data_IF_866075071550
#
_entry.id   IF_866075071550
#
_cell.length_a   1.000
_cell.length_b   1.000
_cell.length_c   1.000
_cell.angle_alpha   90.00
_cell.angle_beta   90.00
_cell.angle_gamma   90.00
#
_symmetry.space_group_name_H-M   'P 1'
#
loop_
_entity.id
_entity.type
_entity.pdbx_description
1 polymer ?
#
# COMPACT_ATOMS: atom_id res chain seq x y z
N UNK A 1 -5.11 -1.08 9.25
CA UNK A 1 -6.02 -0.55 8.43
C UNK A 1 -6.83 -0.81 7.49
N UNK A 2 -6.86 -1.68 6.44
CA UNK A 2 -7.98 -2.40 6.03
C UNK A 2 -8.65 -3.08 6.57
N UNK A 3 -8.24 -3.74 7.84
CA UNK A 3 -9.31 -4.65 8.68
C UNK A 3 -10.26 -3.41 9.71
N UNK A 4 -9.44 -2.24 10.09
CA UNK A 4 -10.20 -1.17 10.78
C UNK A 4 -11.43 -0.38 10.40
N UNK A 5 -11.06 -0.16 8.73
CA UNK A 5 -12.13 0.72 8.02
C UNK A 5 -12.99 -0.31 7.21
N UNK A 6 -13.18 -1.96 7.44
CA UNK A 6 -13.98 -2.85 7.16
C UNK A 6 -14.76 -2.87 8.56
N UNK A 7 -14.84 -3.22 9.56
CA UNK A 7 -15.08 -3.29 10.59
C UNK A 7 -16.17 -1.65 11.08
N UNK A 8 -15.41 -0.83 10.54
CA UNK A 8 -16.05 0.70 11.05
C UNK A 8 -17.59 0.41 9.69
N UNK A 9 -16.89 0.32 8.30
CA UNK A 9 -17.66 0.26 7.22
C UNK A 9 -19.18 -1.13 7.62
N UNK A 10 -18.56 -2.09 8.06
CA UNK A 10 -19.88 -2.90 8.71
C UNK A 10 -21.16 -2.66 9.88
N UNK A 11 -20.68 -1.84 10.34
CA UNK A 11 -21.31 -1.02 11.31
C UNK A 11 -22.04 0.46 10.36
N UNK A 12 -21.51 1.22 9.64
CA UNK A 12 -21.96 1.85 8.98
C UNK A 12 -23.59 1.50 7.49
N UNK A 13 -22.94 0.28 7.35
CA UNK A 13 -24.07 -0.62 6.70
C UNK A 13 -25.32 -1.30 7.14
N UNK A 14 -25.30 -0.96 8.64
CA UNK A 14 -25.87 -1.38 9.87
C UNK A 14 -25.90 -2.78 10.40
N UNK A 15 -24.78 -3.32 10.01
CA UNK A 15 -24.76 -4.82 10.30
C UNK A 15 -24.57 -4.49 12.32
N UNK A 16 -25.23 -5.43 12.99
CA UNK A 16 -25.69 -5.26 14.26
C UNK A 16 -25.34 -6.92 14.93
N UNK A 17 -24.85 -8.04 13.95
CA UNK A 17 -24.51 -9.11 14.72
C UNK A 17 -22.89 -8.95 15.17
N UNK A 18 -22.30 -10.52 15.39
CA UNK A 18 -20.99 -10.40 16.02
C UNK A 18 -20.10 -10.23 15.21
N UNK A 19 -18.81 -9.07 16.05
CA UNK A 19 -17.96 -8.72 15.06
C UNK A 19 -16.55 -9.34 15.62
N UNK A 20 -15.71 -10.22 15.13
CA UNK A 20 -14.50 -10.18 15.56
C UNK A 20 -13.15 -9.88 14.83
N UNK A 21 -12.05 -9.08 15.38
CA UNK A 21 -10.63 -8.90 14.53
C UNK A 21 -9.67 -9.13 15.62
N UNK A 22 -8.99 -9.79 14.31
CA UNK A 22 -7.99 -10.57 14.45
C UNK A 22 -7.01 -10.02 14.41
N UNK A 23 -5.66 -9.95 15.00
CA UNK A 23 -4.28 -9.33 14.16
C UNK A 23 -3.21 -10.31 15.03
N UNK A 24 -2.09 -10.02 14.34
CA UNK A 24 -0.97 -10.57 14.99
C UNK A 24 -0.33 -9.63 15.86
N UNK A 25 -0.37 -8.47 15.36
CA UNK A 25 0.49 -7.22 16.28
C UNK A 25 -0.34 -7.17 17.58
N UNK A 26 0.14 -6.24 18.44
CA UNK A 26 -0.49 -6.78 19.80
C UNK A 26 -1.10 -4.83 20.17
N UNK A 27 -1.09 -4.50 18.78
CA UNK A 27 -1.58 -2.81 19.13
C UNK A 27 -2.71 -2.86 18.56
N UNK A 28 -3.44 -1.35 19.05
CA UNK A 28 -4.50 -1.03 18.14
C UNK A 28 -3.94 -0.32 16.43
N UNK A 29 -5.01 -0.33 15.64
CA UNK A 29 -4.72 -0.22 14.22
C UNK A 29 -3.72 1.13 13.95
N UNK A 30 -3.15 0.93 13.62
CA UNK A 30 -2.13 2.15 13.50
C UNK A 30 -1.87 2.50 11.87
N UNK A 31 -1.10 3.70 11.99
CA UNK A 31 -0.52 4.36 10.59
C UNK A 31 0.86 3.98 10.22
N UNK A 32 1.21 3.14 9.17
CA UNK A 32 2.61 2.76 8.72
C UNK A 32 3.01 4.13 8.00
N UNK A 33 2.76 5.03 7.03
CA UNK A 33 3.49 5.88 6.61
C UNK A 33 4.32 6.63 7.13
N UNK A 34 4.21 7.29 8.57
CA UNK A 34 4.73 8.01 9.44
C UNK A 34 6.39 7.50 9.89
N UNK A 35 5.88 5.59 9.85
CA UNK A 35 7.56 5.26 10.23
C UNK A 35 8.87 5.59 9.57
N UNK A 36 8.46 5.77 8.19
CA UNK A 36 9.58 6.24 7.42
C UNK A 36 10.13 7.76 7.15
N UNK A 37 8.84 8.54 8.09
CA UNK A 37 9.06 9.84 7.91
C UNK A 37 9.25 10.38 9.49
N UNK A 38 8.06 11.02 9.95
CA UNK A 38 7.65 11.26 10.96
C UNK A 38 8.60 10.95 12.48
N UNK A 39 8.29 9.63 12.23
CA UNK A 39 9.10 8.77 13.46
C UNK A 39 10.53 8.79 13.21
N UNK A 40 11.08 8.37 12.39
CA UNK A 40 12.65 8.63 12.04
C UNK A 40 13.43 9.87 11.97
N UNK A 41 12.06 10.91 12.52
CA UNK A 41 12.89 12.16 12.46
C UNK A 41 12.90 12.91 13.89
N UNK A 42 12.44 11.65 14.63
CA UNK A 42 11.99 12.25 15.93
C UNK A 42 10.28 13.33 16.48
N UNK A 43 9.87 13.05 15.55
CA UNK A 43 8.61 14.20 15.35
C UNK A 43 7.40 13.46 15.64
N UNK A 44 7.62 12.34 15.90
CA UNK A 44 6.81 11.78 16.13
C UNK A 44 6.67 10.37 16.49
N UNK A 45 6.14 10.26 17.80
CA UNK A 45 6.71 8.43 18.13
C UNK A 45 5.92 7.39 17.17
N UNK A 46 6.01 6.01 17.67
CA UNK A 46 5.80 5.27 16.77
C UNK A 46 4.55 4.72 17.63
N UNK A 47 4.40 4.97 18.83
CA UNK A 47 3.37 4.63 19.95
C UNK A 47 2.19 5.96 19.63
N UNK A 48 2.50 7.43 18.75
CA UNK A 48 1.43 8.46 18.45
C UNK A 48 0.70 7.99 17.32
N UNK A 49 1.11 6.77 16.24
CA UNK A 49 0.49 6.57 15.00
C UNK A 49 -0.78 6.29 15.11
N UNK A 50 -1.10 5.57 16.07
CA UNK A 50 -2.95 5.23 16.27
C UNK A 50 -3.48 5.52 15.21
N UNK A 51 -4.32 5.02 14.80
CA UNK A 51 -5.36 5.47 13.70
C UNK A 51 -6.64 6.14 14.49
N UNK A 52 -7.37 7.08 14.37
CA UNK A 52 -8.29 7.55 14.62
C UNK A 52 -9.34 6.52 13.99
N UNK A 53 -10.53 5.96 14.51
CA UNK A 53 -11.86 5.43 14.56
C UNK A 53 -12.52 6.38 14.19
N UNK A 54 -13.25 6.75 12.76
CA UNK A 54 -14.41 7.55 12.45
C UNK A 54 -15.83 7.20 13.85
N UNK A 55 -15.94 5.46 14.03
CA UNK A 55 -16.82 5.36 14.85
C UNK A 55 -16.33 4.08 15.76
N UNK A 56 -16.97 3.74 16.71
CA UNK A 56 -16.51 2.32 17.62
C UNK A 56 -17.43 1.16 16.80
N UNK A 57 -16.52 0.18 16.45
CA UNK A 57 -17.30 -0.94 15.17
C UNK A 57 -17.65 -1.54 16.55
N UNK A 58 -17.88 -1.47 17.83
CA UNK A 58 -18.15 -2.67 18.56
C UNK A 58 -17.69 -3.72 17.93
N UNK A 59 -16.55 -4.35 18.32
CA UNK A 59 -15.51 -5.38 17.56
C UNK A 59 -15.23 -6.01 18.93
N UNK A 60 -15.15 -7.55 18.79
CA UNK A 60 -14.25 -7.96 19.59
C UNK A 60 -12.44 -8.30 19.14
N UNK A 61 -11.87 -7.63 19.82
CA UNK A 61 -10.62 -7.51 19.04
C UNK A 61 -9.39 -8.37 19.81
N UNK A 62 -9.02 -9.46 18.67
CA UNK A 62 -7.95 -10.04 19.42
C UNK A 62 -6.73 -9.64 18.67
N UNK A 63 -5.57 -8.99 19.78
CA UNK A 63 -4.58 -8.55 19.18
C UNK A 63 -3.70 -9.69 19.52
N UNK A 64 -2.43 -9.58 19.06
CA UNK A 64 -1.31 -10.44 19.20
C UNK A 64 -1.58 -11.89 19.23
N UNK A 65 -2.43 -12.10 18.30
CA UNK A 65 -3.01 -13.56 17.96
C UNK A 65 -2.83 -13.81 16.35
N UNK A 66 -2.20 -14.85 16.02
CA UNK A 66 -2.13 -15.10 14.60
C UNK A 66 -2.99 -16.12 14.00
N UNK A 67 -3.69 -16.11 12.74
CA UNK A 67 -4.32 -16.52 12.13
C UNK A 67 -3.46 -17.88 11.36
N UNK A 68 -3.60 -19.08 11.45
CA UNK A 68 -2.69 -19.91 11.11
C UNK A 68 -3.22 -20.70 10.32
N UNK A 69 -4.42 -20.96 10.04
CA UNK A 69 -5.29 -22.24 8.93
C UNK A 69 -6.76 -21.45 8.90
N UNK A 70 -7.41 -21.34 7.78
CA UNK A 70 -9.07 -21.31 7.07
C UNK A 70 -9.16 -22.69 6.46
N UNK A 71 -10.26 -23.46 7.45
CA UNK A 71 -11.48 -23.97 7.00
C UNK A 71 -12.58 -23.52 6.55
N UNK A 72 -12.62 -23.43 4.98
CA UNK A 72 -13.96 -23.44 4.09
C UNK A 72 -15.08 -24.17 4.34
N UNK A 73 -14.54 -25.26 4.79
CA UNK A 73 -16.06 -26.41 4.95
C UNK A 73 -16.79 -25.88 6.13
N UNK A 74 -15.95 -26.12 7.54
CA UNK A 74 -16.39 -25.95 8.28
C UNK A 74 -16.64 -24.73 8.62
N UNK A 75 -16.33 -23.52 8.20
CA UNK A 75 -16.03 -21.75 8.04
C UNK A 75 -15.27 -21.68 9.50
N UNK A 76 -14.01 -21.97 9.50
CA UNK A 76 -13.44 -21.58 10.83
C UNK A 76 -11.99 -20.71 10.36
N UNK A 77 -11.47 -19.71 11.13
CA UNK A 77 -10.63 -19.66 11.20
C UNK A 77 -9.39 -19.93 12.50
N UNK A 78 -8.25 -20.69 12.25
CA UNK A 78 -7.63 -21.12 12.97
C UNK A 78 -6.67 -20.37 13.79
N UNK A 79 -6.51 -20.64 15.15
CA UNK A 79 -5.63 -19.59 15.78
C UNK A 79 -4.11 -19.87 16.30
N UNK A 80 -3.25 -19.44 16.30
CA UNK A 80 -2.06 -19.92 16.74
C UNK A 80 -2.36 -20.51 18.25
N UNK A 81 -3.10 -20.09 19.05
CA UNK A 81 -3.13 -20.41 20.58
C UNK A 81 -4.19 -21.58 20.72
N UNK A 82 -4.24 -22.43 19.59
CA UNK A 82 -5.57 -23.27 19.29
C UNK A 82 -6.58 -23.69 19.50
N UNK A 83 -7.17 -22.06 19.88
CA UNK A 83 -8.97 -21.74 19.23
C UNK A 83 -8.89 -21.73 17.72
N UNK A 84 -9.89 -21.51 17.21
CA UNK A 84 -10.80 -21.60 16.25
C UNK A 84 -12.00 -21.14 16.13
N UNK A 85 -12.35 -19.77 15.21
CA UNK A 85 -13.29 -18.82 15.26
C UNK A 85 -14.45 -19.29 14.58
N UNK A 86 -15.44 -20.12 14.62
CA UNK A 86 -16.40 -19.79 13.78
C UNK A 86 -16.86 -19.02 12.84
N UNK A 87 -17.10 -19.08 11.61
CA UNK A 87 -17.62 -17.53 10.94
C UNK A 87 -18.71 -17.55 9.96
N UNK A 88 -19.50 -16.83 9.45
CA UNK A 88 -20.89 -16.57 8.33
C UNK A 88 -19.71 -16.45 7.10
N UNK A 89 -19.07 -15.03 7.31
CA UNK A 89 -18.62 -14.43 6.27
C UNK A 89 -16.82 -13.85 7.04
N UNK A 90 -15.77 -14.22 6.39
CA UNK A 90 -14.39 -13.41 6.77
C UNK A 90 -13.78 -12.87 5.50
N UNK A 91 -13.66 -11.50 5.95
CA UNK A 91 -12.63 -10.70 5.43
C UNK A 91 -11.02 -10.98 5.82
N UNK A 92 -10.25 -11.14 4.70
CA UNK A 92 -8.72 -11.55 5.19
C UNK A 92 -7.96 -10.10 4.70
N UNK A 93 -7.37 -9.85 5.52
CA UNK A 93 -7.22 -8.21 5.40
C UNK A 93 -5.70 -8.24 5.98
N UNK A 94 -4.96 -9.57 5.68
CA UNK A 94 -3.67 -9.80 6.30
C UNK A 94 -2.29 -8.68 6.63
N UNK A 95 -2.48 -8.04 5.26
CA UNK A 95 -1.69 -7.22 4.27
C UNK A 95 0.05 -7.61 3.52
N UNK A 96 1.18 -7.17 4.19
CA UNK A 96 2.54 -7.64 4.23
C UNK A 96 3.63 -7.36 4.81
N UNK A 97 4.67 -8.10 5.30
CA UNK A 97 5.46 -7.88 6.34
C UNK A 97 6.80 -6.95 5.08
N UNK A 98 7.60 -6.21 5.66
CA UNK A 98 9.22 -7.01 4.98
C UNK A 98 9.99 -7.59 4.69
N UNK A 99 10.50 -7.69 3.65
CA UNK A 99 11.19 -8.60 3.12
C UNK A 99 12.96 -8.77 4.02
N UNK A 100 12.66 -9.89 5.03
CA UNK A 100 13.86 -9.87 5.68
C UNK A 100 15.21 -10.31 4.60
N UNK A 101 16.71 -9.89 5.33
CA UNK A 101 17.92 -10.16 4.49
C UNK A 101 17.37 -11.45 4.53
N UNK A 102 18.13 -11.88 3.35
CA UNK A 102 18.00 -13.62 2.70
C UNK A 102 19.04 -14.63 3.60
N UNK A 103 19.73 -14.33 4.19
CA UNK A 103 20.76 -14.89 5.30
C UNK A 103 21.02 -14.63 6.64
N UNK A 104 19.78 -15.54 7.51
CA UNK A 104 18.97 -15.69 9.04
C UNK A 104 20.40 -14.77 9.78
N UNK A 105 21.56 -15.33 9.78
CA UNK A 105 22.70 -15.12 10.68
C UNK A 105 22.99 -13.66 10.21
N UNK A 106 23.47 -13.43 9.06
CA UNK A 106 23.30 -11.92 8.91
C UNK A 106 22.55 -11.13 9.24
N UNK A 107 21.34 -11.46 8.65
CA UNK A 107 20.19 -10.52 9.46
C UNK A 107 19.96 -10.57 10.94
N UNK A 108 20.39 -11.11 11.55
CA UNK A 108 20.52 -10.92 13.47
C UNK A 108 21.47 -10.49 13.42
N UNK A 109 22.37 -9.72 13.13
CA UNK A 109 23.29 -8.71 13.62
C UNK A 109 22.36 -7.28 14.06
N UNK A 110 23.33 -6.95 15.19
CA UNK A 110 22.60 -6.14 16.00
C UNK A 110 22.78 -5.00 14.08
N UNK A 111 22.21 -4.02 14.44
CA UNK A 111 22.45 -2.63 13.49
C UNK A 111 21.83 -2.94 11.74
N UNK A 112 20.82 -4.27 11.79
CA UNK A 112 20.70 -4.89 10.83
C UNK A 112 19.09 -4.49 10.99
N UNK A 113 18.39 -3.31 10.25
CA UNK A 113 16.81 -3.46 10.14
C UNK A 113 15.97 -3.58 8.65
N UNK A 114 14.71 -4.04 9.39
CA UNK A 114 13.73 -3.56 8.16
C UNK A 114 12.96 -3.04 8.92
N UNK A 115 11.90 -2.28 8.07
CA UNK A 115 10.93 -1.28 8.10
C UNK A 115 9.63 -1.99 8.03
N UNK A 116 8.71 -2.20 8.49
CA UNK A 116 6.83 -2.67 8.53
C UNK A 116 6.29 -2.41 9.44
N UNK A 117 6.74 -2.70 10.97
CA UNK A 117 6.10 -2.47 11.83
C UNK A 117 6.38 -1.22 12.91
N UNK A 118 5.60 -1.08 13.67
CA UNK A 118 5.73 -0.03 14.63
C UNK A 118 6.85 -0.30 15.45
N UNK A 119 7.35 -1.63 15.51
CA UNK A 119 8.61 -1.94 16.48
C UNK A 119 9.57 -1.80 15.54
N UNK A 120 9.91 -1.91 14.47
CA UNK A 120 10.43 -1.76 13.13
C UNK A 120 10.68 -0.19 13.49
N UNK A 121 9.74 0.64 13.02
CA UNK A 121 9.85 2.11 13.08
C UNK A 121 10.96 2.12 14.53
N UNK A 122 10.39 2.14 15.55
CA UNK A 122 10.68 2.76 16.91
C UNK A 122 12.47 2.21 17.18
N UNK A 123 12.64 1.15 16.48
CA UNK A 123 13.88 0.32 16.91
C UNK A 123 15.15 1.31 16.22
N UNK A 124 14.78 1.30 14.77
CA UNK A 124 15.17 2.47 13.60
C UNK A 124 15.43 3.63 14.02
N UNK A 125 14.47 4.10 14.78
CA UNK A 125 14.53 5.57 14.96
C UNK A 125 15.27 5.51 16.58
N UNK A 126 15.27 4.90 17.11
CA UNK A 126 16.72 4.71 18.31
C UNK A 126 17.76 4.92 18.20
N UNK A 127 17.98 4.28 17.38
CA UNK A 127 18.94 3.04 16.48
C UNK A 127 19.88 4.79 15.56
N UNK A 128 18.62 5.98 15.06
CA UNK A 128 19.25 6.70 14.37
C UNK A 128 19.64 8.22 15.00
N UNK A 129 18.72 8.19 16.44
CA UNK A 129 19.20 9.36 17.36
C UNK A 129 20.51 8.89 17.85
N UNK A 130 20.79 7.72 18.22
CA UNK A 130 22.19 7.66 18.40
C UNK A 130 23.37 8.03 17.07
N UNK A 131 22.42 8.71 16.15
CA UNK A 131 24.14 9.60 15.68
C UNK A 131 24.60 8.64 14.79
N UNK A 132 24.67 7.53 14.43
CA UNK A 132 25.38 6.31 13.76
C UNK A 132 26.07 7.32 12.06
N UNK A 133 27.71 7.27 12.19
CA UNK A 133 28.47 7.93 11.30
C UNK A 133 28.07 8.01 9.80
N UNK A 134 27.59 6.14 9.72
CA UNK A 134 26.80 5.98 8.07
C UNK A 134 26.07 4.73 8.48
N UNK A 135 24.62 5.20 7.30
CA UNK A 135 23.46 4.06 7.50
C UNK A 135 23.76 3.61 5.89
N UNK A 136 23.37 2.40 5.32
CA UNK A 136 23.41 1.67 4.74
C UNK A 136 21.79 1.34 4.46
N UNK A 137 21.05 1.58 3.22
CA UNK A 137 20.35 1.41 2.84
C UNK A 137 19.92 0.57 1.42
N UNK A 138 19.54 -0.61 1.55
CA UNK A 138 19.50 -1.91 0.79
C UNK A 138 18.24 -1.63 -0.46
N UNK A 139 18.06 -1.40 -1.38
CA UNK A 139 16.97 -0.66 -2.16
C UNK A 139 16.64 0.58 -2.23
N UNK A 140 16.85 0.90 -3.38
CA UNK A 140 16.03 1.98 -4.06
C UNK A 140 14.84 2.71 -4.33
N UNK A 141 13.66 1.40 -3.58
CA UNK A 141 12.51 1.97 -3.68
C UNK A 141 11.91 3.33 -3.17
N UNK A 142 10.48 3.23 -2.58
CA UNK A 142 9.72 4.33 -1.91
C UNK A 142 10.64 4.09 -0.70
N UNK A 143 10.00 3.52 0.15
CA UNK A 143 10.33 2.99 1.39
C UNK A 143 12.15 3.41 1.85
N UNK A 144 13.09 2.76 1.08
CA UNK A 144 14.12 3.25 1.18
C UNK A 144 14.77 4.65 0.66
N UNK A 145 14.16 5.26 -0.20
CA UNK A 145 14.48 6.61 -0.48
C UNK A 145 13.76 7.72 0.51
N UNK A 146 12.35 7.03 1.40
CA UNK A 146 12.41 7.99 2.56
C UNK A 146 13.01 7.50 3.59
N UNK A 147 13.61 6.68 3.96
CA UNK A 147 14.68 6.77 4.86
C UNK A 147 15.97 6.88 4.67
N UNK A 148 16.41 7.21 3.44
CA UNK A 148 17.43 8.13 2.79
C UNK A 148 17.43 9.40 3.30
N UNK A 149 16.13 9.87 2.77
CA UNK A 149 15.86 10.90 2.97
C UNK A 149 16.00 11.53 4.39
N UNK A 150 15.33 10.90 5.17
CA UNK A 150 15.25 11.11 7.25
C UNK A 150 17.24 11.02 7.67
N UNK A 151 17.71 10.01 6.68
CA UNK A 151 18.96 9.98 7.49
C UNK A 151 19.62 11.14 7.20
N UNK A 152 19.45 11.94 5.19
CA UNK A 152 20.13 13.23 4.92
C UNK A 152 19.75 14.50 5.91
N UNK A 153 18.38 14.33 6.57
CA UNK A 153 17.99 15.61 7.25
C UNK A 153 18.38 15.58 8.90
N UNK A 154 18.19 14.47 9.45
CA UNK A 154 19.02 14.44 10.01
C UNK A 154 20.86 14.30 10.37
N UNK A 155 21.27 14.80 9.57
CA UNK A 155 23.09 14.80 9.24
C UNK A 155 23.45 13.59 9.09
N UNK A 156 23.03 12.56 8.77
CA UNK A 156 23.89 11.12 9.18
C UNK A 156 23.96 11.25 7.30
N UNK A 157 25.24 10.17 7.16
CA UNK A 157 25.95 9.92 6.13
C UNK A 157 25.22 8.37 5.56
N UNK A 158 24.44 8.80 4.36
CA UNK A 158 24.11 7.32 4.17
C UNK A 158 24.37 7.01 2.39
N UNK A 159 24.80 5.67 1.87
CA UNK A 159 24.95 4.79 1.05
C UNK A 159 23.38 3.91 0.93
N UNK A 160 23.18 4.07 -0.35
CA UNK A 160 22.21 3.48 -1.02
C UNK A 160 22.52 2.41 -1.93
N UNK A 161 22.25 1.51 -2.07
CA UNK A 161 22.54 0.44 -3.14
C UNK A 161 21.75 0.08 -4.04
N UNK A 162 21.05 0.06 -4.67
CA UNK A 162 20.10 0.08 -5.94
C UNK A 162 20.39 -0.95 -7.12
N UNK A 163 19.54 -2.32 -7.44
CA UNK A 163 19.88 -3.10 -8.58
C UNK A 163 19.84 -3.00 -9.96
N UNK A 164 18.68 -1.67 -10.11
CA UNK A 164 18.20 -0.93 -10.94
C UNK A 164 19.28 -0.20 -11.59
N UNK A 165 18.85 0.78 -12.60
CA UNK A 165 19.68 1.50 -13.12
C UNK A 165 19.48 3.13 -12.26
N UNK A 166 18.54 3.39 -11.79
CA UNK A 166 17.91 4.29 -10.88
C UNK A 166 17.01 3.71 -9.52
N UNK A 167 16.80 4.57 -8.71
CA UNK A 167 15.67 4.65 -7.75
C UNK A 167 14.23 4.87 -8.67
N UNK A 168 13.25 3.69 -7.93
CA UNK A 168 12.05 3.71 -8.47
C UNK A 168 11.63 3.49 -9.67
N UNK A 169 12.59 3.05 -10.36
CA UNK A 169 12.63 2.73 -11.83
C UNK A 169 11.25 1.85 -11.59
N UNK A 170 11.03 0.66 -10.69
CA UNK A 170 9.87 -0.08 -11.10
C UNK A 170 8.65 -0.15 -10.86
N UNK A 171 8.38 1.65 -10.10
CA UNK A 171 7.28 2.12 -9.91
C UNK A 171 6.87 3.61 -10.86
N UNK A 172 7.39 4.22 -10.94
CA UNK A 172 7.74 5.48 -12.32
C UNK A 172 8.33 5.35 -13.30
N UNK A 173 8.53 4.12 -13.73
CA UNK A 173 9.01 4.25 -15.16
C UNK A 173 10.90 5.57 -14.65
N UNK A 174 11.18 5.28 -16.30
CA UNK A 174 12.88 5.88 -16.32
C UNK A 174 13.56 7.25 -16.04
N UNK A 175 11.99 7.79 -16.46
CA UNK A 175 12.28 9.36 -16.59
C UNK A 175 12.16 9.98 -15.09
N UNK A 176 11.23 9.87 -14.62
CA UNK A 176 11.49 10.34 -12.99
C UNK A 176 12.13 9.88 -11.95
N UNK A 177 12.78 8.68 -12.16
CA UNK A 177 14.04 8.05 -12.11
C UNK A 177 15.07 8.30 -11.66
N UNK A 178 15.42 9.22 -13.06
CA UNK A 178 16.51 9.98 -13.19
C UNK A 178 16.75 10.71 -12.51
N UNK A 179 15.42 12.08 -12.27
CA UNK A 179 15.19 12.61 -10.75
C UNK A 179 15.15 12.45 -9.87
N UNK A 180 15.23 11.49 -9.34
CA UNK A 180 14.65 11.09 -8.23
C UNK A 180 16.46 10.85 -7.39
N UNK A 181 17.21 10.03 -8.94
CA UNK A 181 19.19 10.04 -8.46
C UNK A 181 19.81 11.09 -8.50
N UNK A 182 19.30 11.63 -9.70
CA UNK A 182 19.89 13.75 -9.18
C UNK A 182 19.75 14.28 -7.85
N UNK A 183 18.64 13.96 -6.92
CA UNK A 183 18.02 14.24 -6.12
C UNK A 183 18.83 13.96 -5.13
N UNK A 184 18.46 12.35 -4.66
CA UNK A 184 19.51 11.78 -4.12
C UNK A 184 21.24 12.28 -4.11
N UNK A 185 21.89 12.39 -4.89
CA UNK A 185 22.89 12.50 -5.06
C UNK A 185 23.31 14.42 -4.33
N UNK A 186 22.67 15.19 -5.20
CA UNK A 186 21.91 16.52 -4.72
C UNK A 186 22.05 16.82 -3.06
N UNK A 187 21.14 15.75 -2.50
CA UNK A 187 21.13 16.09 -0.80
C UNK A 187 22.52 14.89 -0.09
N UNK A 188 23.42 14.61 -1.08
CA UNK A 188 24.50 13.83 -0.43
C UNK A 188 24.48 12.84 -0.03
N UNK A 189 23.55 12.03 -1.13
CA UNK A 189 23.59 10.50 -1.13
C UNK A 189 24.56 9.55 -1.69
N UNK A 190 25.05 8.84 -1.28
CA UNK A 190 25.99 7.99 -1.73
C UNK A 190 25.43 6.69 -2.71
N UNK A 191 24.76 7.34 -3.74
CA UNK A 191 23.67 6.49 -4.45
C UNK A 191 24.97 5.50 -5.70
N UNK A 192 24.63 4.11 -5.48
CA UNK A 192 25.17 3.23 -6.17
C UNK A 192 24.19 2.43 -6.85
N UNK A 193 24.32 2.47 -8.27
CA UNK A 193 23.07 1.62 -9.15
C UNK A 193 23.54 0.86 -9.44
N UNK A 194 22.85 -0.03 -10.05
CA UNK A 194 23.47 -1.43 -11.10
C UNK A 194 24.36 -1.99 -10.31
N UNK A 195 24.13 -2.35 -9.06
CA UNK A 195 25.16 -3.24 -7.81
C UNK A 195 24.16 -3.85 -7.12
N UNK A 196 24.31 -5.08 -6.81
CA UNK A 196 23.91 -5.83 -5.30
C UNK A 196 24.86 -6.10 -4.25
N UNK A 197 23.73 -5.65 -3.15
CA UNK A 197 24.62 -6.15 -1.69
C UNK A 197 24.99 -7.74 -1.69
N UNK A 198 25.90 -8.51 -1.66
CA UNK A 198 25.90 -9.51 -1.56
C UNK A 198 26.22 -10.60 -0.28
N UNK A 199 27.17 -9.51 0.59
CA UNK A 199 26.99 -10.37 2.22
C UNK A 199 26.58 -8.99 2.68
N UNK A 200 26.16 -9.38 4.36
CA UNK A 200 26.40 -8.38 5.25
C UNK A 200 27.70 -8.93 6.32
N UNK A 201 28.34 -7.59 6.76
CA UNK A 201 29.94 -8.09 7.63
C UNK A 201 29.66 -7.61 8.96
N UNK A 202 29.80 -8.31 10.25
CA UNK A 202 30.04 -8.32 11.24
C UNK A 202 30.35 -9.63 12.01
N UNK A 203 30.39 -9.07 13.49
CA UNK A 203 30.35 -10.09 14.84
C UNK A 203 30.44 -9.75 15.61
N UNK A 204 28.63 -10.11 15.53
CA UNK A 204 27.93 -9.90 16.87
C UNK A 204 26.70 -8.79 16.13
N UNK A 205 27.99 -7.57 16.08
CA UNK A 205 27.17 -6.27 15.15
C UNK A 205 27.51 -6.05 14.25
N UNK A 206 26.79 -5.16 13.02
CA UNK A 206 27.23 -4.70 11.46
C UNK A 206 28.02 -3.89 11.43
N UNK A 207 29.08 -4.44 10.88
CA UNK A 207 30.02 -2.86 10.27
C UNK A 207 30.10 -2.57 8.67
N UNK A 208 29.41 -3.38 7.80
CA UNK A 208 29.59 -3.00 6.31
C UNK A 208 29.25 -4.26 5.64
N UNK A 209 28.86 -4.46 4.22
CA UNK A 209 28.69 -4.98 3.12
C UNK A 209 29.59 -5.03 1.91
N UNK A 210 29.24 -6.28 1.40
CA UNK A 210 30.04 -6.45 0.00
C UNK A 210 28.96 -6.21 -0.88
N UNK A 211 29.73 -5.64 -2.05
CA UNK A 211 28.54 -5.40 -2.96
C UNK A 211 29.36 -6.09 -4.66
N UNK A 212 28.25 -6.69 -5.85
CA UNK A 212 28.56 -7.61 -6.69
C UNK A 212 29.51 -7.37 -7.87
N UNK A 213 29.85 -5.60 -7.17
CA UNK A 213 31.06 -5.03 -8.62
C UNK A 213 32.60 -5.12 -7.76
N UNK A 214 32.39 -5.67 -6.33
CA UNK A 214 33.92 -6.31 -5.81
C UNK A 214 34.10 -5.00 -4.70
N UNK A 215 32.89 -3.81 -5.12
CA UNK A 215 33.10 -2.87 -3.80
C UNK A 215 32.44 -3.43 -2.45
N UNK A 216 33.10 -2.37 -1.05
CA UNK A 216 32.96 -2.30 0.46
C UNK A 216 31.98 -1.29 0.35
N UNK A 217 30.79 -1.89 1.60
CA UNK A 217 30.63 -0.24 2.38
C UNK A 217 30.46 -0.39 3.50
N UNK A 218 31.48 0.56 4.30
CA UNK A 218 31.39 0.51 5.77
C UNK A 218 30.26 1.17 6.64
N UNK A 219 29.63 0.56 7.58
CA UNK A 219 28.59 1.42 8.14
C UNK A 219 28.32 1.08 9.37
N UNK A 220 27.89 1.77 10.06
CA UNK A 220 26.90 1.37 11.46
C UNK A 220 25.80 0.57 11.37
N UNK A 221 24.93 0.85 10.67
CA UNK A 221 23.32 0.97 10.50
C UNK A 221 22.85 0.06 9.04
N UNK A 222 22.76 -0.93 8.83
CA UNK A 222 21.43 -1.17 7.60
C UNK A 222 20.63 -1.28 7.91
N UNK A 223 19.94 -0.87 6.29
CA UNK A 223 18.17 -1.23 6.42
C UNK A 223 18.15 -2.05 5.63
N UNK A 224 17.59 -2.87 5.57
CA UNK A 224 17.09 -3.99 4.43
C UNK A 224 15.60 -3.08 3.16
N UNK A 225 15.92 -2.55 2.68
CA UNK A 225 14.33 -2.09 2.02
C UNK A 225 14.04 -3.01 0.75
N UNK A 226 13.82 -3.96 1.07
CA UNK A 226 13.80 -5.15 -0.59
C UNK A 226 12.68 -5.28 -0.59
N UNK A 227 11.39 -4.64 -0.42
CA UNK A 227 10.24 -4.85 -0.66
C UNK A 227 9.77 -5.49 0.78
N UNK A 228 8.47 -5.93 0.26
CA UNK A 228 7.03 -6.53 0.82
C UNK A 228 7.05 -8.16 0.49
N UNK A 229 6.49 -8.93 1.46
CA UNK A 229 6.11 -9.95 0.83
C UNK A 229 4.42 -10.53 1.55
N UNK A 230 3.57 -10.64 0.91
CA UNK A 230 2.33 -10.75 1.38
C UNK A 230 1.71 -12.08 2.36
N UNK A 231 1.51 -11.81 3.59
CA UNK A 231 0.99 -12.52 4.37
C UNK A 231 -0.06 -13.62 4.06
N UNK A 232 0.13 -14.75 3.48
CA UNK A 232 -0.62 -15.83 2.66
C UNK A 232 -0.26 -17.06 3.28
N UNK A 233 0.72 -17.45 3.61
CA UNK A 233 1.26 -18.39 3.69
C UNK A 233 0.39 -19.55 4.94
N UNK A 234 -0.62 -18.76 5.83
CA UNK A 234 -1.40 -19.63 6.52
C UNK A 234 -2.68 -20.48 5.82
N UNK A 235 -2.66 -19.74 4.53
CA UNK A 235 -3.92 -20.14 3.81
C UNK A 235 -3.24 -21.16 2.67
N UNK A 236 -2.21 -21.89 2.59
CA UNK A 236 -1.75 -22.78 1.61
C UNK A 236 -2.51 -24.23 1.46
N UNK A 237 -3.24 -24.23 2.97
CA UNK A 237 -4.48 -25.16 2.30
C UNK A 237 -5.75 -25.17 2.94
N UNK A 238 -5.99 -24.05 2.58
CA UNK A 238 -7.55 -23.13 2.63
C UNK A 238 -8.06 -23.92 1.31
N UNK A 239 -7.23 -24.29 0.40
CA UNK A 239 -8.17 -24.30 -0.84
C UNK A 239 -8.62 -22.94 -1.51
N UNK A 240 -7.78 -22.29 -1.55
CA UNK A 240 -8.12 -20.31 -2.22
C UNK A 240 -7.17 -20.14 -3.26
N UNK A 241 -7.35 -19.84 -3.76
CA UNK A 241 -6.38 -19.14 -4.84
C UNK A 241 -5.15 -18.01 -4.50
N UNK A 242 -4.21 -18.93 -4.15
CA UNK A 242 -3.78 -17.92 -3.07
C UNK A 242 -1.68 -18.33 -3.67
N UNK A 243 -1.04 -17.29 -3.69
CA UNK A 243 0.23 -17.18 -4.21
C UNK A 243 1.21 -15.86 -3.87
N UNK A 244 2.40 -15.66 -4.41
CA UNK A 244 3.19 -14.63 -4.08
C UNK A 244 2.94 -13.53 -4.20
N UNK A 245 1.64 -13.23 -4.99
CA UNK A 245 1.55 -12.11 -5.46
C UNK A 245 0.23 -11.47 -4.65
N UNK A 246 0.06 -12.39 -3.39
CA UNK A 246 -1.51 -12.14 -2.66
C UNK A 246 -2.47 -13.47 -3.25
N UNK A 247 -3.56 -12.85 -2.59
CA UNK A 247 -5.14 -13.41 -3.14
C UNK A 247 -6.10 -13.41 -4.02
N UNK A 248 -6.25 -14.17 -5.11
CA UNK A 248 -6.71 -13.68 -6.04
C UNK A 248 -8.51 -13.68 -5.73
N UNK A 249 -9.17 -12.62 -6.06
CA UNK A 249 -10.34 -12.10 -6.05
C UNK A 249 -11.33 -11.27 -6.89
N UNK A 250 -11.96 -11.83 -7.36
CA UNK A 250 -12.72 -10.36 -8.20
C UNK A 250 -13.28 -9.31 -7.90
N UNK A 251 -14.10 -8.67 -8.51
CA UNK A 251 -14.49 -6.59 -8.43
C UNK A 251 -15.12 -6.62 -7.42
N UNK A 252 -15.76 -7.81 -6.86
CA UNK A 252 -16.37 -7.64 -5.69
C UNK A 252 -15.36 -7.34 -4.06
N UNK A 253 -14.57 -7.95 -4.54
CA UNK A 253 -13.69 -8.24 -3.50
C UNK A 253 -13.92 -9.46 -2.80
N UNK A 254 -14.49 -10.43 -3.58
CA UNK A 254 -14.80 -12.21 -3.18
C UNK A 254 -13.78 -13.19 -3.38
N UNK A 255 -13.12 -13.65 -2.97
CA UNK A 255 -11.26 -14.39 -2.88
C UNK A 255 -12.34 -15.70 -4.14
N UNK A 256 -11.68 -15.80 -5.07
CA UNK A 256 -11.35 -17.52 -5.59
C UNK A 256 -10.73 -18.73 -5.47
N UNK A 257 -11.18 -20.00 -5.21
CA UNK A 257 -10.78 -20.89 -4.80
C UNK A 257 -9.58 -21.42 -5.81
N UNK A 258 -8.89 -22.34 -5.64
CA UNK A 258 -8.22 -22.70 -6.38
C UNK A 258 -8.69 -23.66 -7.48
N UNK A 259 -9.92 -23.91 -8.12
CA UNK A 259 -10.83 -23.65 -9.31
C UNK A 259 -10.82 -22.72 -10.20
N UNK A 260 -10.71 -21.55 -9.39
CA UNK A 260 -10.98 -20.27 -10.29
C UNK A 260 -12.60 -19.82 -9.69
N UNK A 261 -13.24 -20.08 -9.17
CA UNK A 261 -14.70 -20.33 -8.48
C UNK A 261 -14.93 -19.02 -7.32
N UNK A 262 -15.62 -18.40 -7.35
CA UNK A 262 -15.84 -16.83 -6.40
C UNK A 262 -16.13 -17.93 -5.07
N UNK A 263 -16.14 -17.76 -3.87
CA UNK A 263 -16.39 -17.81 -2.79
C UNK A 263 -17.65 -16.97 -2.59
N UNK A 264 -18.27 -16.91 -1.76
CA UNK A 264 -19.76 -16.20 -1.21
C UNK A 264 -19.39 -16.05 0.37
N UNK A 265 -18.48 -16.37 0.62
CA UNK A 265 -18.31 -15.66 1.99
C UNK A 265 -16.86 -15.54 2.84
N UNK A 266 -15.75 -16.13 1.71
CA UNK A 266 -14.37 -15.03 1.45
C UNK A 266 -14.29 -13.88 1.09
N UNK A 267 -13.89 -13.00 1.60
CA UNK A 267 -13.79 -11.28 1.21
C UNK A 267 -12.16 -11.14 0.93
N UNK A 268 -11.19 -10.39 0.67
CA UNK A 268 -9.95 -9.79 0.59
C UNK A 268 -10.11 -8.45 0.36
N UNK A 269 -9.08 -7.56 1.04
CA UNK A 269 -8.69 -6.38 0.90
C UNK A 269 -7.52 -6.02 1.19
N UNK A 270 -7.03 -5.08 0.68
CA UNK A 270 -5.80 -4.08 1.07
C UNK A 270 -4.16 -4.91 0.07
N UNK A 271 -3.40 -4.89 1.23
CA UNK A 271 -1.78 -5.15 0.55
C UNK A 271 -1.95 -6.91 -0.15
N UNK A 272 -2.82 -7.52 0.49
CA UNK A 272 -2.94 -8.74 0.06
C UNK A 272 -3.84 -9.43 -0.77
N UNK A 273 -4.31 -8.09 -0.94
CA UNK A 273 -5.22 -8.43 -2.77
C UNK A 273 -4.62 -8.95 -3.98
N UNK A 274 -5.34 -9.63 -4.59
CA UNK A 274 -5.50 -9.50 -6.25
C UNK A 274 -6.26 -9.34 -7.19
N UNK A 275 -6.65 -8.18 -7.57
CA UNK A 275 -7.63 -8.36 -8.24
C UNK A 275 -8.12 -7.57 -9.53
N UNK A 276 -9.21 -7.94 -10.35
CA UNK A 276 -8.75 -7.55 -12.09
C UNK A 276 -9.69 -6.15 -12.03
N UNK A 277 -9.11 -5.11 -12.43
CA UNK A 277 -9.60 -3.68 -12.96
C UNK A 277 -9.82 -3.05 -14.14
N UNK A 278 -11.09 -2.85 -14.49
CA UNK A 278 -11.40 -2.48 -15.97
C UNK A 278 -10.49 -1.68 -16.29
N UNK A 279 -9.97 -0.85 -16.24
CA UNK A 279 -9.48 0.49 -16.31
C UNK A 279 -7.60 -0.07 -16.69
N UNK A 280 -7.49 -1.01 -16.44
CA UNK A 280 -6.70 -1.23 -16.58
C UNK A 280 -6.62 -2.96 -17.62
N UNK A 281 -7.25 -3.34 -18.31
CA UNK A 281 -7.86 -3.81 -19.81
C UNK A 281 -7.86 -5.33 -18.37
N UNK A 282 -8.51 -5.45 -17.23
CA UNK A 282 -8.46 -6.79 -16.54
C UNK A 282 -7.67 -7.13 -16.04
N UNK A 283 -6.18 -6.57 -15.94
CA UNK A 283 -5.30 -7.24 -15.35
C UNK A 283 -5.17 -7.33 -13.62
N UNK A 284 -5.33 -8.22 -14.03
CA UNK A 284 -4.99 -8.48 -11.94
C UNK A 284 -3.74 -8.01 -11.50
N UNK A 285 -4.27 -6.76 -10.74
CA UNK A 285 -3.89 -5.45 -9.90
C UNK A 285 -3.13 -6.37 -8.33
N UNK A 286 -2.26 -5.75 -7.94
CA UNK A 286 -1.26 -6.14 -6.85
C UNK A 286 -1.06 -4.94 -5.86
N UNK A 287 -1.48 -4.05 -5.31
CA UNK A 287 -1.01 -2.75 -4.69
C UNK A 287 -0.92 -2.97 -3.53
N UNK A 288 -0.35 -1.84 -3.22
CA UNK A 288 0.72 -1.53 -1.80
C UNK A 288 0.39 -0.31 -1.42
N UNK A 289 -0.81 0.31 -1.49
CA UNK A 289 -1.26 1.11 -1.37
C UNK A 289 -2.47 1.71 -0.10
N UNK A 290 -2.44 2.76 0.38
CA UNK A 290 -3.04 3.10 1.73
C UNK A 290 -4.37 3.65 1.16
N UNK A 291 -4.63 4.36 0.16
CA UNK A 291 -5.98 4.65 -0.60
C UNK A 291 -6.36 3.08 -0.80
N UNK A 292 -6.16 2.21 -1.59
CA UNK A 292 -6.35 0.96 -2.18
C UNK A 292 -6.92 -0.06 -0.61
N UNK A 293 -6.03 0.31 0.19
CA UNK A 293 -6.31 -0.58 1.68
C UNK A 293 -8.27 0.02 1.62
N UNK A 294 -8.35 0.99 1.72
CA UNK A 294 -9.49 2.03 2.64
C UNK A 294 -10.38 1.50 1.92
N UNK A 295 -10.42 1.84 0.37
CA UNK A 295 -11.56 1.78 -0.90
C UNK A 295 -12.01 0.42 -1.09
N UNK A 296 -11.01 -0.22 -0.84
CA UNK A 296 -11.25 -1.83 -1.02
C UNK A 296 -11.94 -2.29 0.01
N UNK A 297 -11.43 -2.38 1.20
CA UNK A 297 -12.20 -2.51 2.31
C UNK A 297 -13.55 -2.03 2.80
N UNK A 298 -13.77 -0.89 2.09
CA UNK A 298 -15.24 -0.51 2.20
C UNK A 298 -16.02 -0.89 1.34
N UNK A 299 -15.72 -1.43 0.08
CA UNK A 299 -16.62 -2.43 -0.64
C UNK A 299 -16.48 -3.63 -0.34
N UNK A 300 -15.51 -4.58 0.26
CA UNK A 300 -15.57 -5.91 0.56
C UNK A 300 -16.65 -5.43 1.80
N UNK A 301 -16.50 -4.28 3.05
CA UNK A 301 -17.87 -4.55 3.93
C UNK A 301 -19.10 -4.51 3.47
N UNK A 302 -19.06 -4.05 2.31
CA UNK A 302 -20.72 -3.75 1.77
C UNK A 302 -21.14 -4.70 1.40
N UNK A 303 -20.15 -5.11 0.72
CA UNK A 303 -20.47 -6.71 0.02
C UNK A 303 -20.70 -8.00 0.51
N UNK A 304 -19.84 -8.07 2.06
CA UNK A 304 -20.32 -8.98 3.16
C UNK A 304 -21.63 -8.87 3.51
N UNK A 305 -22.47 -7.71 3.53
CA UNK A 305 -23.64 -7.34 4.27
C UNK A 305 -24.76 -7.01 3.37
N UNK A 306 -24.52 -7.38 1.62
CA UNK A 306 -25.41 -6.93 0.89
C UNK A 306 -25.72 -8.10 0.00
N UNK A 307 -26.80 -8.52 -0.67
CA UNK A 307 -27.21 -9.60 -1.57
C UNK A 307 -26.42 -9.12 -3.23
N UNK A 308 -25.79 -10.07 -3.54
CA UNK A 308 -25.43 -10.48 -5.06
C UNK A 308 -25.85 -8.37 -6.08
N UNK A 309 -27.74 -8.34 -6.08
CA UNK A 309 -27.65 -7.51 -6.88
C UNK A 309 -27.56 -5.92 -6.00
N UNK A 310 -27.07 -6.02 -5.30
CA UNK A 310 -26.60 -4.70 -4.44
C UNK A 310 -24.92 -5.12 -4.35
N UNK A 311 -24.40 -6.11 -4.78
CA UNK A 311 -22.90 -5.44 -4.36
C UNK A 311 -22.67 -4.84 -5.53
N UNK A 312 -21.10 -3.69 -5.19
CA UNK A 312 -20.68 -3.30 -6.46
C UNK A 312 -18.93 -3.31 -6.38
N UNK A 313 -18.41 -3.13 -7.50
CA UNK A 313 -17.04 -3.42 -7.52
C UNK A 313 -16.13 -2.51 -7.48
N UNK A 314 -15.31 -2.86 -6.60
CA UNK A 314 -14.26 -1.95 -6.62
C UNK A 314 -13.55 -0.92 -8.23
N UNK A 315 -13.35 -0.26 -7.98
CA UNK A 315 -13.39 0.65 -9.38
C UNK A 315 -12.77 1.54 -9.10
N UNK A 316 -12.18 1.98 -7.60
CA UNK A 316 -11.18 3.10 -7.40
C UNK A 316 -9.51 3.44 -8.39
N UNK A 317 -9.31 4.34 -8.93
CA UNK A 317 -8.58 4.58 -9.65
C UNK A 317 -7.28 4.92 -8.38
N UNK A 318 -6.31 3.86 -8.68
CA UNK A 318 -5.08 3.57 -7.63
C UNK A 318 -4.33 5.02 -7.11
N UNK A 319 -3.83 5.68 -6.02
CA UNK A 319 -3.59 6.46 -5.86
C UNK A 319 -2.35 5.97 -4.59
N UNK A 320 -1.35 7.10 -4.54
CA UNK A 320 0.04 7.18 -3.71
C UNK A 320 0.66 8.17 -3.49
N UNK A 321 0.80 8.36 -2.25
CA UNK A 321 1.88 9.26 -2.29
C UNK A 321 3.53 9.15 -1.69
N UNK A 322 4.76 9.99 -1.79
CA UNK A 322 5.77 9.79 -1.17
C UNK A 322 6.91 11.06 -1.19
N UNK A 323 7.26 11.55 0.12
CA UNK A 323 7.76 12.40 0.57
C UNK A 323 9.11 12.58 0.96
N UNK A 324 10.01 12.67 -0.01
CA UNK A 324 11.82 12.39 0.02
C UNK A 324 12.45 14.09 -0.69
N UNK A 325 13.78 14.05 0.37
CA UNK A 325 14.28 15.03 0.02
C UNK A 325 13.49 16.53 -0.52
N UNK A 326 12.78 16.66 0.35
CA UNK A 326 11.52 17.93 -0.36
C UNK A 326 10.63 18.24 -0.83
N UNK A 327 10.68 16.98 -1.38
CA UNK A 327 9.59 16.92 -2.68
C UNK A 327 8.17 15.69 -2.14
N UNK A 328 7.34 16.49 -3.05
CA UNK A 328 5.92 15.70 -2.95
C UNK A 328 5.90 15.02 -3.33
N UNK A 329 5.92 13.79 -4.09
CA UNK A 329 5.18 12.81 -5.21
C UNK A 329 4.13 12.41 -5.18
N UNK A 330 3.33 12.62 -6.14
CA UNK A 330 1.91 11.57 -5.66
C UNK A 330 1.39 11.40 -7.41
N UNK A 331 0.97 10.09 -6.78
CA UNK A 331 0.29 9.37 -8.53
C UNK A 331 -1.02 9.20 -8.42
N UNK A 332 -1.39 8.75 -9.40
CA UNK A 332 -2.57 8.30 -9.76
C UNK A 332 -2.87 7.62 -10.87
N UNK A 333 -3.83 6.61 -10.91
CA UNK A 333 -3.27 5.55 -12.03
C UNK A 333 -2.65 4.29 -12.02
N UNK A 334 -1.69 3.54 -12.69
CA UNK A 334 -0.91 2.53 -12.61
C UNK A 334 0.12 2.89 -13.43
N UNK A 335 1.29 3.52 -12.93
CA UNK A 335 2.45 4.26 -14.34
C UNK A 335 2.79 3.01 -14.93
N UNK A 336 2.68 1.88 -14.41
CA UNK A 336 3.38 0.49 -14.67
C UNK A 336 3.13 -0.26 -16.30
N UNK A 337 1.54 0.79 -16.23
CA UNK A 337 0.47 -0.09 -17.16
C UNK A 337 0.55 0.99 -18.00
N UNK A 338 1.91 1.27 -18.81
CA UNK A 338 2.14 2.27 -20.24
C UNK A 338 2.99 1.96 -21.11
N UNK A 339 3.20 2.32 -22.01
CA UNK A 339 3.91 2.21 -23.32
C UNK A 339 4.29 3.47 -23.57
N UNK A 340 3.90 4.85 -23.18
CA UNK A 340 4.19 5.66 -23.42
C UNK A 340 4.09 6.84 -22.18
N UNK A 341 5.22 8.08 -22.30
CA UNK A 341 4.73 9.29 -21.52
C UNK A 341 5.40 10.40 -21.83
N UNK A 342 4.66 11.36 -21.36
CA UNK A 342 5.00 12.79 -21.65
C UNK A 342 5.23 13.28 -20.22
N UNK A 343 5.96 14.65 -20.23
CA UNK A 343 5.82 15.77 -19.54
C UNK A 343 4.82 16.60 -20.19
N UNK A 344 3.28 16.77 -19.00
CA UNK A 344 2.46 17.47 -19.67
C UNK A 344 3.00 18.51 -19.13
N UNK A 345 2.93 19.50 -17.82
CA UNK A 345 3.19 20.28 -16.89
C UNK A 345 4.49 20.57 -16.45
N UNK A 346 5.30 21.85 -16.38
CA UNK A 346 6.47 21.68 -15.78
C UNK A 346 7.61 21.50 -16.29
N UNK A 347 8.91 21.44 -15.54
CA UNK A 347 9.82 20.45 -15.92
C UNK A 347 10.64 19.82 -15.23
N UNK A 348 11.61 19.16 -15.29
CA UNK A 348 12.94 18.49 -14.63
C UNK A 348 13.62 19.59 -14.03
N UNK A 349 13.86 20.41 -14.52
CA UNK A 349 15.17 21.66 -14.24
C UNK A 349 14.13 22.55 -12.88
N UNK A 350 12.74 22.52 -13.16
CA UNK A 350 12.67 23.21 -11.66
C UNK A 350 12.00 22.40 -10.92
N UNK A 351 11.94 21.05 -10.67
CA UNK A 351 11.51 19.63 -9.99
C UNK A 351 10.02 20.36 -9.70
N UNK A 352 9.72 20.66 -10.05
CA UNK A 352 7.68 20.89 -10.46
C UNK A 352 7.30 20.32 -11.72
N UNK A 353 6.69 19.59 -11.87
CA UNK A 353 6.00 18.70 -12.96
C UNK A 353 4.99 17.65 -12.86
N UNK A 354 4.53 17.52 -13.57
CA UNK A 354 3.26 16.43 -13.78
C UNK A 354 3.75 15.83 -14.97
N UNK A 355 4.04 14.15 -15.40
CA UNK A 355 4.19 13.72 -16.39
C UNK A 355 3.10 12.54 -16.36
N UNK A 356 2.46 12.14 -17.34
CA UNK A 356 0.83 12.04 -17.78
C UNK A 356 1.55 10.51 -18.37
N UNK A 357 1.30 8.98 -18.17
CA UNK A 357 1.56 7.53 -18.81
C UNK A 357 0.49 7.69 -19.88
N UNK A 358 0.64 6.60 -21.34
CA UNK A 358 -0.47 5.99 -21.75
C UNK A 358 -0.04 4.94 -21.96
N UNK A 359 -0.97 4.32 -21.96
CA UNK A 359 -1.08 2.65 -23.05
C UNK A 359 -2.70 2.57 -23.84
N UNK A 360 -2.05 2.39 -25.26
CA UNK A 360 -2.57 2.06 -26.59
C UNK A 360 -3.77 3.47 -26.80
N UNK A 361 -3.21 4.62 -26.92
CA UNK A 361 -3.62 5.87 -26.98
C UNK A 361 -4.27 6.57 -25.90
N UNK A 362 -4.72 5.87 -24.81
CA UNK A 362 -5.53 6.79 -23.55
C UNK A 362 -4.68 6.56 -22.02
N UNK A 363 -5.26 7.69 -21.52
CA UNK A 363 -4.40 7.98 -20.57
C UNK A 363 -4.69 7.01 -19.32
N UNK A 364 -3.50 6.29 -19.05
CA UNK A 364 -3.54 5.44 -17.56
C UNK A 364 -3.21 5.86 -16.32
N UNK A 365 -1.60 6.62 -16.24
CA UNK A 365 -1.42 7.00 -14.96
C UNK A 365 -0.88 8.78 -15.03
N UNK A 366 -0.53 9.34 -14.03
CA UNK A 366 -0.10 10.57 -13.67
C UNK A 366 0.32 10.24 -12.69
N UNK A 367 1.64 11.12 -12.50
CA UNK A 367 2.44 11.38 -11.45
C UNK A 367 3.28 12.73 -11.46
N UNK A 368 2.95 13.50 -9.91
CA UNK A 368 3.07 15.00 -10.03
C UNK A 368 4.09 14.90 -9.11
N UNK A 369 5.07 15.69 -9.49
CA UNK A 369 6.08 16.47 -7.88
C UNK A 369 6.23 17.75 -8.03
N UNK A 370 5.51 18.21 -6.81
CA UNK A 370 4.84 19.24 -5.81
C UNK A 370 3.99 20.11 -7.46
N UNK A 371 3.10 19.68 -7.71
CA UNK A 371 1.81 19.84 -8.21
C UNK A 371 0.58 18.78 -8.13
N UNK A 372 0.17 19.15 -6.75
CA UNK A 372 -0.63 17.78 -6.82
C UNK A 372 -2.09 18.44 -6.86
N UNK A 373 -2.02 19.92 -7.03
CA UNK A 373 -3.68 20.45 -7.37
C UNK A 373 -3.45 19.91 -8.51
N UNK A 374 -3.00 19.42 -9.52
CA UNK A 374 -3.38 18.80 -10.86
C UNK A 374 -4.25 17.60 -11.38
N UNK A 375 -4.02 16.95 -9.69
CA UNK A 375 -3.95 15.38 -9.49
C UNK A 375 -5.16 14.75 -10.03
N UNK A 376 -6.57 15.16 -9.60
CA UNK A 376 -8.07 15.18 -9.58
C UNK A 376 -8.16 15.64 -11.02
N UNK A 377 -7.65 16.22 -11.68
CA UNK A 377 -7.73 16.62 -13.21
C UNK A 377 -7.42 15.20 -13.92
N UNK A 378 -6.15 14.58 -13.75
CA UNK A 378 -5.42 13.26 -13.93
C UNK A 378 -6.41 12.42 -13.87
N UNK A 379 -6.68 11.97 -12.79
CA UNK A 379 -7.71 10.95 -12.16
C UNK A 379 -9.06 10.72 -13.28
N UNK A 380 -9.65 12.28 -13.50
CA UNK A 380 -10.67 12.27 -14.54
C UNK A 380 -10.29 11.77 -16.13
N UNK A 381 -9.59 12.72 -15.83
CA UNK A 381 -8.69 11.75 -17.58
C UNK A 381 -8.39 10.02 -17.58
N UNK A 382 -7.76 9.40 -16.39
CA UNK A 382 -8.20 7.91 -16.42
C UNK A 382 -9.52 7.59 -16.14
N UNK A 383 -10.34 7.78 -15.52
CA UNK A 383 -11.75 7.55 -15.55
C UNK A 383 -12.74 6.98 -16.53
N UNK A 384 -12.17 8.60 -17.69
CA UNK A 384 -13.05 8.65 -18.85
C UNK A 384 -12.60 8.06 -19.44
N UNK A 385 -11.38 7.63 -19.64
CA UNK A 385 -10.35 6.74 -20.77
C UNK A 385 -10.17 8.01 -21.55
N UNK A 386 -9.62 9.19 -21.34
CA UNK A 386 -9.07 10.08 -22.17
C UNK A 386 -7.93 9.98 -22.83
N UNK A 387 -8.01 10.25 -24.49
CA UNK A 387 -6.83 10.24 -25.02
C UNK A 387 -5.74 10.63 -24.88
N UNK A 388 -4.83 9.76 -25.39
CA UNK A 388 -3.16 10.02 -24.78
C UNK A 388 -2.41 10.87 -26.39
N UNK A 389 -1.83 11.81 -25.72
CA UNK A 389 -1.31 12.52 -25.09
C UNK A 389 -2.45 13.52 -24.65
N UNK A 390 -2.26 13.76 -23.29
CA UNK A 390 -3.86 14.85 -23.18
C UNK A 390 -3.25 16.29 -23.90
N UNK A 391 -4.38 16.74 -23.97
CA UNK A 391 -4.27 18.38 -24.87
C UNK A 391 -3.28 19.31 -23.94
N UNK A 392 -2.04 20.21 -24.85
CA UNK A 392 -1.74 20.82 -24.34
C UNK A 392 -2.35 22.03 -22.77
N UNK A 393 -1.96 22.32 -21.80
CA UNK A 393 -2.64 23.18 -20.90
C UNK A 393 -3.86 22.44 -20.02
N UNK A 394 -3.55 21.74 -19.54
CA UNK A 394 -4.21 20.86 -18.34
C UNK A 394 -4.46 22.20 -17.54
N UNK A 395 -4.90 22.72 -16.72
CA UNK A 395 -5.07 23.75 -16.21
C UNK A 395 -4.36 23.74 -14.59
N UNK A 396 -3.48 24.96 -14.26
CA UNK A 396 -3.21 24.72 -13.03
C UNK A 396 -4.52 25.24 -11.83
N UNK A 397 -5.68 25.53 -13.19
CA UNK A 397 -6.82 25.78 -12.12
C UNK A 397 -7.35 24.71 -11.84
N UNK A 398 -7.92 24.85 -10.11
CA UNK A 398 -9.20 24.35 -9.04
C UNK A 398 -10.22 23.94 -10.52
N UNK A 399 -10.49 22.76 -10.85
CA UNK A 399 -11.99 22.53 -11.40
C UNK A 399 -12.78 23.22 -10.76
N UNK A 400 -13.07 24.59 -11.54
CA UNK A 400 -13.97 25.63 -11.02
C UNK A 400 -15.56 24.50 -10.69
N UNK A 401 -16.24 25.02 -9.81
CA UNK A 401 -17.09 24.35 -9.42
C UNK A 401 -18.71 24.13 -10.17
N UNK A 402 -18.31 25.19 -11.60
CA UNK A 402 -18.75 25.42 -12.76
C UNK A 402 -19.13 23.78 -13.84
N UNK A 403 -19.10 22.82 -13.32
CA UNK A 403 -19.21 21.64 -14.35
C UNK A 403 -20.99 21.98 -14.32
N UNK A 404 -21.51 22.60 -14.94
CA UNK A 404 -23.00 22.77 -15.58
C UNK A 404 -23.18 21.12 -15.55
N UNK A 405 -23.58 20.08 -14.88
CA UNK A 405 -23.72 18.81 -15.64
C UNK A 405 -25.11 19.45 -16.21
N UNK A 406 -25.23 18.24 -17.59
CA UNK A 406 -26.56 19.01 -18.60
C UNK A 406 -27.88 18.68 -17.25
N UNK A 407 -28.67 19.72 -17.91
CA UNK A 407 -30.66 19.49 -17.15
C UNK A 407 -30.65 18.05 -17.54
N UNK A 408 -30.08 17.60 -18.25
CA UNK A 408 -30.49 15.95 -18.66
C UNK A 408 -30.47 14.51 -17.72
N UNK A 409 -29.11 14.91 -17.08
CA UNK A 409 -28.90 13.81 -16.14
C UNK A 409 -29.36 14.03 -14.98
N UNK A 410 -30.36 13.46 -14.78
CA UNK A 410 -31.43 13.67 -13.04
C UNK A 410 -30.32 13.72 -12.11
N UNK A 411 -30.67 14.45 -11.42
CA UNK A 411 -29.94 15.19 -10.10
C UNK A 411 -30.08 13.83 -9.20
N UNK A 412 -28.47 13.49 -8.86
CA UNK A 412 -27.85 11.99 -7.82
C UNK A 412 -28.69 12.00 -6.68
N UNK A 413 -29.06 13.31 -6.11
CA UNK A 413 -30.24 13.53 -5.16
C UNK A 413 -31.71 12.47 -4.78
N UNK A 414 -32.04 13.34 -6.01
CA UNK A 414 -33.52 13.01 -6.75
C UNK A 414 -33.48 10.98 -6.92
N UNK A 415 -32.27 11.11 -7.21
CA UNK A 415 -32.05 8.91 -7.14
C UNK A 415 -32.36 8.39 -5.93
N UNK A 416 -31.96 8.99 -5.00
CA UNK A 416 -31.66 9.03 -3.09
C UNK A 416 -33.11 8.77 -2.73
N UNK A 417 -34.21 9.35 -2.94
CA UNK A 417 -35.42 9.56 -3.14
C UNK A 417 -36.34 8.52 -3.75
N UNK A 418 -35.93 7.76 -4.47
CA UNK A 418 -36.67 5.97 -4.64
C UNK A 418 -37.17 5.64 -2.89
N UNK A 419 -38.55 5.09 -3.47
CA UNK A 419 -38.86 4.69 -1.81
C UNK A 419 -37.74 3.73 -1.64
N UNK A 420 -37.13 4.13 -0.43
CA UNK A 420 -35.92 3.03 0.20
C UNK A 420 -36.94 1.92 0.50
N UNK A 421 -37.07 0.69 -0.38
CA UNK A 421 -37.30 -0.40 0.51
C UNK A 421 -36.39 -0.92 1.01
N UNK A 422 -36.43 -0.39 2.55
CA UNK A 422 -35.50 -0.82 3.40
C UNK A 422 -36.15 -2.72 3.15
N UNK A 423 -35.50 -3.16 2.52
CA UNK A 423 -35.08 -4.56 2.70
C UNK A 423 -34.36 -4.74 3.63
N UNK A 424 -34.71 -4.44 5.03
CA UNK A 424 -34.44 -4.96 6.50
C UNK A 424 -34.97 -6.35 6.44
N UNK A 425 -33.57 -7.07 5.72
CA UNK A 425 -33.04 -8.24 5.60
C UNK A 425 -32.43 -8.18 7.14
N UNK A 426 -32.98 -8.04 8.14
CA UNK A 426 -32.11 -8.48 9.54
C UNK A 426 -31.42 -9.59 9.15
N UNK A 427 -29.81 -9.09 9.42
CA UNK A 427 -28.90 -10.20 9.96
C UNK A 427 -28.84 -10.18 10.77
N UNK A 428 -29.31 -10.49 12.40
CA UNK A 428 -29.28 -10.22 13.74
C UNK A 428 -27.93 -11.51 14.07
N UNK A 429 -28.19 -13.02 13.22
CA UNK A 429 -27.38 -14.15 14.07
C UNK A 429 -26.13 -14.23 13.49
N UNK A 430 -25.32 -13.54 12.05
CA UNK A 430 -24.52 -13.39 11.88
C UNK A 430 -23.24 -13.45 12.63
N UNK A 431 -22.05 -14.09 12.48
CA UNK A 431 -20.98 -13.76 12.57
C UNK A 431 -20.20 -13.59 11.64
N UNK A 432 -19.58 -12.46 11.61
CA UNK A 432 -18.19 -11.89 11.07
C UNK A 432 -16.69 -11.57 11.60
N UNK A 433 -15.93 -12.47 10.83
CA UNK A 433 -14.33 -12.29 11.30
C UNK A 433 -14.11 -11.75 10.04
N UNK A 434 -12.69 -10.58 10.97
CA UNK A 434 -12.10 -9.49 9.69
C UNK A 434 -10.16 -10.50 10.43
N UNK A 435 -9.45 -10.78 9.88
CA UNK A 435 -7.77 -11.12 9.64
C UNK A 435 -7.18 -10.94 9.04
#
# INVERSE_FOLDING_TARGET
MAGLRAAETLREEGFTGSLTVVGDEPHAPYDRPPLSKQVLLGQATAETTELPMRRDPDAEWRLGVRATGLDLLEKRVLLEDGESLPYDRVLIATGTRARPWPNKEEAALDGVFTLRSREDGAGLAERLAARPERVLVIGGGFTGSEIASACRELGIQVTVTERGPAPLVGALGGTLSKLAAVMQRNHGVDLRTGVTVTALNGNGAFTGAELSDGGRVDADVCVAALGAIRNVEWLAESGLAVGPRGIACDAGCRAFNMYGIVTDDVFVAGDVSRFPHPLFGYQMLSLEHWGNAVEQAEVAAHNMVNPGPLQRPHLAVPVFWSTQFGLNIKSVGVPTYSDHVVIAQGSLEARRLAMVYGYKGRVTAAVTVDMAKSLDYYRHLIETAAPFPPPPGAPDRAIAADVTIPSDVPDPSVLSHGPTVALTGHLPDRRLTVV
#
